data_IF_586587890175
#
_entry.id   IF_586587890175
#
_cell.length_a   1.000
_cell.length_b   1.000
_cell.length_c   1.000
_cell.angle_alpha   90.00
_cell.angle_beta   90.00
_cell.angle_gamma   90.00
#
_symmetry.space_group_name_H-M   'P 1'
#
loop_
_entity.id
_entity.type
_entity.pdbx_description
1 polymer ?
#
# COMPACT_ATOMS: atom_id res chain seq x y z
N UNK A 1 -9.42 -5.29 11.05
CA UNK A 1 -9.45 -5.56 12.02
C UNK A 1 -10.45 -5.33 12.82
N UNK A 2 -11.42 -6.30 13.44
CA UNK A 2 -12.03 -6.15 14.60
C UNK A 2 -11.99 -7.02 15.47
N UNK A 3 -11.79 -6.17 16.82
CA UNK A 3 -11.26 -7.19 18.24
C UNK A 3 -12.83 -6.82 18.85
N UNK A 4 -12.88 -8.17 19.25
CA UNK A 4 -14.08 -8.61 20.07
C UNK A 4 -14.14 -7.20 21.34
N UNK A 5 -15.38 -7.21 20.85
CA UNK A 5 -15.87 -5.76 22.61
C UNK A 5 -15.63 -4.60 21.18
N UNK A 6 -15.43 -4.56 20.13
CA UNK A 6 -15.67 -3.04 19.55
C UNK A 6 -16.96 -3.12 18.75
N UNK A 7 -17.17 -1.92 18.40
CA UNK A 7 -18.40 -1.88 17.16
C UNK A 7 -17.68 -1.12 16.00
N UNK A 8 -16.48 -0.85 15.99
CA UNK A 8 -16.32 -0.14 15.05
C UNK A 8 -14.98 -0.93 14.99
N UNK A 9 -14.08 -1.15 13.37
CA UNK A 9 -12.96 -1.15 12.64
C UNK A 9 -12.01 0.17 13.18
N UNK A 10 -10.73 -0.39 14.00
CA UNK A 10 -9.82 0.65 14.07
C UNK A 10 -8.94 0.59 12.97
N UNK A 11 -8.92 -1.08 12.78
CA UNK A 11 -7.95 -0.86 11.12
C UNK A 11 -8.32 -1.50 10.43
N UNK A 12 -8.05 -1.44 9.12
CA UNK A 12 -8.67 -1.50 7.98
C UNK A 12 -7.45 -1.31 7.09
N UNK A 13 -7.39 -2.83 6.43
CA UNK A 13 -6.35 -3.42 4.93
C UNK A 13 -6.65 -3.11 4.03
N UNK A 14 -6.58 -2.71 2.98
CA UNK A 14 -7.39 -3.07 1.27
C UNK A 14 -5.72 -3.10 0.53
N UNK A 15 -5.96 -4.00 0.02
CA UNK A 15 -4.75 -4.92 -0.71
C UNK A 15 -5.60 -5.09 -1.78
N UNK A 16 -5.37 -5.27 -3.62
CA UNK A 16 -5.79 -4.99 -4.31
C UNK A 16 -4.83 -5.89 -5.00
N UNK A 17 -3.87 -6.42 -5.16
CA UNK A 17 -2.75 -6.98 -5.63
C UNK A 17 -2.06 -6.76 -7.22
N UNK A 18 -2.26 -7.07 -8.10
CA UNK A 18 -1.77 -6.63 -9.36
C UNK A 18 -3.03 -5.82 -9.73
N UNK A 19 -4.31 -5.46 -9.48
CA UNK A 19 -5.02 -4.46 -10.09
C UNK A 19 -5.43 -3.32 -10.62
N UNK A 20 -5.42 -2.99 -12.01
CA UNK A 20 -5.70 -2.00 -12.43
C UNK A 20 -6.50 -0.97 -12.79
N UNK A 21 -6.63 0.05 -13.37
CA UNK A 21 -7.50 0.96 -12.79
C UNK A 21 -9.22 0.67 -12.99
N UNK A 22 -8.90 -0.21 -14.22
CA UNK A 22 -10.49 -0.83 -14.85
C UNK A 22 -10.90 -1.89 -13.84
N UNK A 23 -9.99 -2.97 -13.32
CA UNK A 23 -10.70 -3.66 -12.00
C UNK A 23 -11.18 -2.70 -10.77
N UNK A 24 -10.44 -1.73 -10.47
CA UNK A 24 -10.72 -0.97 -9.30
C UNK A 24 -12.58 -0.43 -9.65
N UNK A 25 -12.05 0.07 -10.86
CA UNK A 25 -14.01 0.58 -11.19
C UNK A 25 -14.88 -0.61 -11.18
N UNK A 26 -14.68 -1.55 -11.80
CA UNK A 26 -15.36 -2.98 -11.78
C UNK A 26 -16.03 -3.16 -9.94
N UNK A 27 -15.09 -3.22 -9.06
CA UNK A 27 -15.15 -3.16 -7.76
C UNK A 27 -15.96 -2.39 -7.09
N UNK A 28 -15.64 -0.59 -7.90
CA UNK A 28 -16.59 0.43 -7.19
C UNK A 28 -18.18 0.07 -7.88
N UNK A 29 -18.43 -0.31 -9.01
CA UNK A 29 -19.67 -0.44 -10.11
C UNK A 29 -20.26 -1.29 -9.10
N UNK A 30 -19.77 -2.72 -8.61
CA UNK A 30 -20.02 -3.68 -8.03
C UNK A 30 -20.67 -3.79 -6.64
N UNK A 31 -19.72 -3.06 -5.61
CA UNK A 31 -19.57 -2.95 -4.34
C UNK A 31 -21.11 -1.55 -3.74
N UNK A 32 -21.52 -2.29 -3.35
CA UNK A 32 -22.98 -1.37 -2.71
C UNK A 32 -22.30 -1.07 -1.42
N UNK A 33 -21.29 -1.68 -0.71
CA UNK A 33 -21.12 -1.21 0.98
C UNK A 33 -19.59 -0.53 0.57
N UNK A 34 -19.86 0.81 1.01
CA UNK A 34 -19.05 1.77 0.71
C UNK A 34 -17.81 1.63 2.08
N UNK A 35 -17.97 0.85 3.15
CA UNK A 35 -17.47 0.49 4.22
C UNK A 35 -16.48 -0.49 3.79
N UNK A 36 -16.82 -1.56 3.14
CA UNK A 36 -15.88 -2.54 2.92
C UNK A 36 -14.44 -1.73 1.98
N UNK A 37 -14.55 -0.80 1.33
CA UNK A 37 -13.68 -0.28 0.49
C UNK A 37 -12.41 0.83 1.52
N UNK A 38 -13.05 0.91 2.74
CA UNK A 38 -12.13 1.78 3.39
C UNK A 38 -11.27 1.38 3.67
N UNK A 39 -10.11 2.13 3.83
CA UNK A 39 -8.39 1.69 4.53
C UNK A 39 -8.20 3.18 5.31
N UNK A 40 -6.89 2.50 6.24
CA UNK A 40 -5.95 3.45 6.76
C UNK A 40 -4.44 2.66 6.95
N UNK A 41 -4.66 1.32 5.90
CA UNK A 41 -3.44 0.94 5.53
C UNK A 41 -3.50 0.48 3.96
N UNK A 42 -3.15 0.89 2.79
CA UNK A 42 -3.20 0.61 1.67
C UNK A 42 -2.07 -0.03 0.99
N UNK A 43 -2.08 -1.56 0.17
CA UNK A 43 -1.18 -1.70 -0.80
C UNK A 43 -1.12 -1.38 -1.90
N UNK A 44 -0.55 -0.35 -2.40
CA UNK A 44 0.13 0.18 -3.64
C UNK A 44 -0.16 -0.89 -4.63
N UNK A 45 -1.34 -1.04 -5.39
CA UNK A 45 -1.18 -2.26 -6.39
C UNK A 45 -0.12 -2.59 -7.09
N UNK A 46 0.18 -3.73 -7.84
CA UNK A 46 1.16 -3.81 -8.74
C UNK A 46 2.07 -3.15 -8.94
N UNK A 47 2.89 -3.63 -7.34
CA UNK A 47 4.17 -2.91 -6.66
C UNK A 47 4.66 -1.71 -6.89
N UNK A 48 3.70 -0.74 -6.97
CA UNK A 48 3.48 0.97 -7.42
C UNK A 48 3.53 0.92 -8.55
N UNK A 49 2.87 0.58 -9.61
CA UNK A 49 2.59 0.81 -11.20
C UNK A 49 1.44 1.91 -11.08
N UNK A 50 1.57 2.46 -12.47
CA UNK A 50 1.18 3.32 -12.71
C UNK A 50 -0.30 3.34 -13.10
N UNK A 51 -0.59 1.94 -13.79
CA UNK A 51 -1.52 1.37 -14.28
C UNK A 51 -2.63 1.57 -13.23
N UNK A 52 -2.66 1.09 -11.63
CA UNK A 52 -3.35 1.56 -11.02
C UNK A 52 -4.39 3.05 -11.10
N UNK A 53 -3.56 4.07 -11.84
CA UNK A 53 -4.05 5.49 -12.04
C UNK A 53 -4.61 5.78 -13.55
N UNK A 54 -4.35 4.88 -14.41
CA UNK A 54 -4.63 4.99 -15.87
C UNK A 54 -3.66 3.78 -16.66
N UNK A 55 -3.95 3.99 -17.89
CA UNK A 55 -3.66 2.63 -18.71
C UNK A 55 -2.57 3.78 -19.95
N UNK A 56 -2.88 5.21 -20.03
CA UNK A 56 -2.27 6.07 -20.46
C UNK A 56 -0.58 6.36 -20.02
N UNK A 57 -0.33 6.73 -21.00
CA UNK A 57 1.43 6.93 -20.45
C UNK A 57 1.34 8.33 -20.50
N UNK A 58 0.45 8.91 -20.54
CA UNK A 58 0.45 10.24 -20.10
C UNK A 58 -0.09 10.22 -18.42
N UNK A 59 1.22 10.64 -17.52
CA UNK A 59 1.07 10.42 -16.23
C UNK A 59 0.58 11.28 -15.68
N UNK A 60 0.01 12.83 -16.21
CA UNK A 60 -0.81 13.60 -15.67
C UNK A 60 -2.16 13.37 -14.97
N UNK A 61 -2.77 12.38 -15.46
CA UNK A 61 -4.51 12.20 -15.85
C UNK A 61 -4.52 11.05 -14.99
N UNK A 62 -5.29 10.90 -13.98
CA UNK A 62 -5.93 9.77 -12.99
C UNK A 62 -6.99 9.56 -13.41
N UNK A 63 -7.47 8.10 -13.37
CA UNK A 63 -9.02 7.46 -13.67
C UNK A 63 -9.51 7.83 -12.47
N UNK A 64 -11.18 8.06 -13.07
CA UNK A 64 -11.73 8.80 -11.31
C UNK A 64 -11.85 7.63 -9.87
N UNK A 65 -11.59 6.15 -10.35
CA UNK A 65 -11.70 5.49 -9.97
C UNK A 65 -11.01 4.92 -9.10
N UNK A 66 -9.74 5.20 -9.55
CA UNK A 66 -8.30 5.47 -8.82
C UNK A 66 -8.26 7.02 -7.45
N UNK A 67 -9.07 7.82 -7.80
CA UNK A 67 -9.15 8.82 -7.29
C UNK A 67 -10.54 8.44 -5.92
N UNK A 68 -11.45 7.50 -6.50
CA UNK A 68 -12.08 7.25 -5.65
C UNK A 68 -11.88 6.20 -4.25
N UNK A 69 -10.94 5.09 -4.57
CA UNK A 69 -10.33 4.56 -3.58
C UNK A 69 -9.42 5.11 -2.65
N UNK A 70 -8.68 6.38 -3.21
CA UNK A 70 -7.66 7.16 -2.11
C UNK A 70 -8.17 7.97 -1.50
N UNK A 71 -9.55 7.96 -1.76
CA UNK A 71 -10.30 8.67 -1.29
C UNK A 71 -10.89 8.21 0.22
N UNK A 72 -11.19 7.06 0.09
CA UNK A 72 -11.89 5.79 0.83
C UNK A 72 -11.05 6.18 2.11
N UNK A 73 -9.76 6.46 2.35
CA UNK A 73 -8.90 6.87 3.25
C UNK A 73 -9.89 7.25 4.37
N UNK A 74 -9.67 6.63 5.68
CA UNK A 74 -9.90 6.96 7.07
C UNK A 74 -9.18 6.90 8.10
N UNK A 75 -9.35 8.02 8.84
CA UNK A 75 -8.15 8.59 10.00
C UNK A 75 -7.04 9.38 9.50
N UNK A 76 -6.54 9.61 10.11
CA UNK A 76 -5.30 10.63 9.99
C UNK A 76 -4.24 9.86 9.92
N UNK A 77 -3.97 9.10 10.61
CA UNK A 77 -2.96 7.92 10.54
C UNK A 77 -2.71 6.83 9.15
N UNK A 78 -3.23 7.17 7.97
CA UNK A 78 -2.99 6.26 7.02
C UNK A 78 -1.29 5.93 6.44
N UNK A 79 -1.70 4.80 5.91
CA UNK A 79 -0.74 4.31 5.11
C UNK A 79 -0.76 3.49 4.15
N UNK A 80 0.39 4.41 2.90
CA UNK A 80 0.67 3.55 1.44
C UNK A 80 1.48 2.70 1.18
N UNK A 81 2.04 1.38 1.42
CA UNK A 81 2.73 0.78 1.17
C UNK A 81 3.52 0.18 -0.08
N UNK A 82 4.09 0.89 -0.72
CA UNK A 82 4.89 0.01 -1.95
C UNK A 82 5.72 -1.48 -1.53
N UNK A 83 4.80 -2.14 -2.20
CA UNK A 83 5.99 -3.91 -1.92
C UNK A 83 6.89 -3.64 -3.39
N UNK A 84 7.59 -2.92 -3.40
CA UNK A 84 8.65 -2.71 -4.61
C UNK A 84 10.29 -2.48 -3.90
N UNK A 85 10.94 -2.65 -5.16
CA UNK A 85 12.20 -2.19 -5.80
C UNK A 85 12.47 -0.67 -5.26
N UNK A 86 13.64 -0.36 -4.74
CA UNK A 86 13.24 1.66 -4.77
C UNK A 86 13.02 2.29 -5.75
N UNK A 87 12.04 3.28 -5.62
CA UNK A 87 11.35 3.85 -6.23
C UNK A 87 11.95 5.18 -7.09
N UNK A 88 12.52 5.25 -8.34
CA UNK A 88 13.47 6.17 -8.63
C UNK A 88 12.99 7.17 -9.41
N UNK A 89 13.10 8.50 -10.17
CA UNK A 89 12.58 9.16 -11.20
C UNK A 89 13.54 8.43 -12.63
N UNK A 90 13.47 7.04 -13.18
CA UNK A 90 14.31 6.42 -13.72
C UNK A 90 13.34 5.64 -15.38
N UNK A 91 12.20 6.73 -15.11
CA UNK A 91 11.30 6.03 -15.70
C UNK A 91 10.68 4.41 -16.03
N UNK A 92 10.86 3.72 -14.76
CA UNK A 92 10.53 2.62 -14.56
C UNK A 92 8.93 2.36 -14.38
N UNK A 93 7.91 1.20 -14.74
CA UNK A 93 6.74 1.51 -14.10
C UNK A 93 6.66 -0.66 -14.33
N UNK A 94 6.42 -1.35 -13.51
CA UNK A 94 6.78 -0.97 -12.38
C UNK A 94 7.82 -0.72 -11.78
N UNK A 95 8.26 -0.10 -10.39
CA UNK A 95 7.59 0.37 -10.01
C UNK A 95 8.27 2.26 -10.39
N UNK A 96 6.70 3.20 -10.23
CA UNK A 96 6.69 4.25 -11.17
C UNK A 96 6.15 5.45 -10.18
N UNK A 97 7.77 6.03 -10.17
CA UNK A 97 8.03 7.81 -9.88
C UNK A 97 6.49 8.82 -9.45
N UNK A 98 6.41 8.84 -10.90
CA UNK A 98 4.70 9.46 -10.56
C UNK A 98 3.80 9.16 -9.63
N UNK A 99 3.61 7.91 -10.18
CA UNK A 99 2.68 6.63 -9.05
C UNK A 99 2.70 7.44 -7.48
N UNK A 100 4.01 7.24 -7.13
CA UNK A 100 4.72 7.33 -6.08
C UNK A 100 4.41 9.02 -5.52
N UNK A 101 4.14 9.53 -6.54
CA UNK A 101 3.80 11.30 -6.32
C UNK A 101 2.18 11.26 -5.94
N UNK A 102 1.38 11.07 -7.04
CA UNK A 102 0.30 11.20 -6.77
C UNK A 102 -0.52 10.10 -5.02
N UNK A 103 0.27 9.14 -5.09
CA UNK A 103 -0.13 8.30 -3.92
C UNK A 103 0.65 9.32 -2.75
N UNK A 104 1.44 10.05 -2.57
CA UNK A 104 2.02 10.99 -1.63
C UNK A 104 0.97 12.40 -1.38
N UNK A 105 0.56 12.75 -2.68
CA UNK A 105 -0.39 14.50 -2.97
C UNK A 105 -1.98 13.41 -2.14
N UNK A 106 -2.55 12.28 -2.80
CA UNK A 106 -3.62 11.72 -2.09
C UNK A 106 -3.88 11.56 -0.54
N UNK A 107 -2.56 11.65 -0.02
CA UNK A 107 -2.74 11.17 1.29
C UNK A 107 -3.02 12.20 2.17
N UNK A 108 -4.29 12.19 3.41
CA UNK A 108 -4.15 13.22 3.91
C UNK A 108 -3.78 13.77 5.09
N UNK A 109 -3.86 15.28 5.10
CA UNK A 109 -2.77 15.99 5.97
C UNK A 109 -2.71 15.24 7.69
N UNK A 110 -0.97 14.77 8.48
CA UNK A 110 -1.23 14.52 9.68
C UNK A 110 0.07 13.58 9.37
N UNK A 111 0.01 12.36 10.54
CA UNK A 111 1.26 11.46 10.46
C UNK A 111 0.98 10.48 9.12
N UNK A 112 0.07 11.10 8.06
CA UNK A 112 -0.05 9.46 7.05
C UNK A 112 0.82 9.78 6.46
N UNK A 113 1.35 8.87 5.26
CA UNK A 113 3.10 7.94 4.87
C UNK A 113 2.65 7.14 4.25
N UNK A 114 3.58 7.20 3.03
CA UNK A 114 3.73 6.66 2.08
C UNK A 114 5.27 5.81 2.37
N UNK A 115 5.01 4.67 2.59
CA UNK A 115 6.30 3.77 2.46
C UNK A 115 6.73 2.69 1.00
N UNK A 116 7.79 2.30 1.21
CA UNK A 116 8.49 1.17 0.41
C UNK A 116 9.59 0.58 1.07
N UNK A 117 9.11 -0.92 0.56
CA UNK A 117 9.95 -2.01 0.92
C UNK A 117 11.36 -1.77 1.26
N UNK A 118 11.94 -1.39 -0.31
CA UNK A 118 13.38 -1.42 -0.28
C UNK A 118 14.00 -0.40 0.46
N UNK A 119 13.27 0.67 0.56
CA UNK A 119 13.70 2.26 1.23
C UNK A 119 13.58 2.27 2.81
N UNK A 120 12.73 1.85 3.32
CA UNK A 120 11.80 2.60 4.64
C UNK A 120 12.71 2.51 5.55
N UNK A 121 13.29 1.09 6.08
CA UNK A 121 14.40 0.83 6.59
C UNK A 121 15.22 -0.42 6.10
N UNK A 122 16.91 0.09 6.74
CA UNK A 122 17.55 -0.87 6.21
C UNK A 122 18.98 -1.44 7.59
N UNK A 123 19.29 -2.35 7.29
CA UNK A 123 19.99 -2.83 8.13
C UNK A 123 21.43 -2.66 7.16
N UNK A 124 22.66 -2.19 7.29
CA UNK A 124 23.56 -1.80 6.19
C UNK A 124 22.36 -1.57 4.54
N UNK A 125 22.65 -2.82 4.06
CA UNK A 125 22.38 -2.64 2.65
C UNK A 125 21.01 -3.61 2.59
N UNK A 126 20.58 -3.89 3.75
CA UNK A 126 19.64 -5.06 3.83
C UNK A 126 18.01 -4.39 4.05
N UNK A 127 17.09 -4.82 3.34
CA UNK A 127 15.83 -4.01 3.59
C UNK A 127 15.35 -4.71 4.58
N UNK A 128 14.52 -3.46 5.75
CA UNK A 128 13.80 -4.23 7.00
C UNK A 128 12.79 -4.57 6.90
N UNK A 129 12.25 -5.45 7.19
CA UNK A 129 10.18 -5.61 6.95
C UNK A 129 9.45 -4.02 7.67
N UNK A 130 8.57 -4.05 6.82
CA UNK A 130 7.48 -3.07 7.64
C UNK A 130 6.55 -3.95 8.60
N UNK A 131 6.58 -3.45 9.33
CA UNK A 131 5.73 -3.80 10.79
C UNK A 131 4.15 -3.29 11.21
N UNK A 132 3.08 -3.55 10.75
CA UNK A 132 2.19 -2.85 11.87
C UNK A 132 1.86 -3.79 12.88
N UNK A 133 1.50 -3.49 14.07
CA UNK A 133 0.80 -4.11 15.01
C UNK A 133 -0.40 -3.59 15.39
N UNK A 134 -1.45 -4.53 15.35
CA UNK A 134 -2.69 -3.75 15.42
C UNK A 134 -3.47 -4.78 16.70
N UNK A 135 -3.97 -3.19 17.61
CA UNK A 135 -4.80 -3.67 18.80
C UNK A 135 -5.94 -3.13 19.25
N UNK A 136 -6.31 -3.27 20.26
CA UNK A 136 -7.91 -2.20 20.17
C UNK A 136 -8.05 -0.61 20.07
N UNK A 137 -6.49 -0.41 19.88
CA UNK A 137 -6.83 1.13 19.78
C UNK A 137 -6.30 1.33 18.51
N UNK A 138 -6.38 0.55 17.33
CA UNK A 138 -6.21 0.52 15.85
C UNK A 138 -4.25 -0.18 15.63
N UNK A 139 -3.99 0.09 14.61
CA UNK A 139 -2.70 0.50 14.13
C UNK A 139 -1.25 1.09 14.56
N UNK A 140 -0.34 0.19 14.81
CA UNK A 140 0.67 1.29 15.57
C UNK A 140 2.15 0.54 14.42
N UNK A 141 2.61 1.63 13.05
CA UNK A 141 4.10 1.43 12.96
C UNK A 141 5.12 0.94 13.50
N UNK A 142 5.57 -0.06 13.62
CA UNK A 142 6.57 -0.44 14.27
C UNK A 142 8.05 0.14 13.86
N UNK A 143 8.27 1.68 14.16
CA UNK A 143 9.78 1.92 13.84
C UNK A 143 10.91 0.97 14.37
N UNK A 144 11.71 0.79 13.99
CA UNK A 144 13.15 0.21 14.13
C UNK A 144 13.08 -1.34 14.77
N UNK A 145 12.13 -1.98 13.73
CA UNK A 145 11.62 -3.34 14.55
C UNK A 145 13.46 -4.07 14.10
N UNK A 146 14.49 -3.97 14.77
CA UNK A 146 15.19 -5.01 14.94
C UNK A 146 14.51 -6.49 15.11
N UNK A 147 14.73 -7.45 14.32
CA UNK A 147 14.11 -8.27 13.87
C UNK A 147 15.33 -9.51 14.87
N UNK A 148 14.96 -9.68 16.15
CA UNK A 148 16.14 -10.51 17.09
C UNK A 148 15.64 -11.90 16.39
N UNK A 149 16.63 -12.16 16.16
CA UNK A 149 17.62 -13.90 15.45
C UNK A 149 16.40 -13.84 13.97
N UNK A 150 17.48 -13.57 13.08
CA UNK A 150 17.56 -13.98 11.59
C UNK A 150 17.85 -15.41 12.08
N UNK A 151 17.15 -16.39 11.98
CA UNK A 151 16.88 -17.74 11.29
C UNK A 151 17.24 -17.25 9.78
N UNK A 152 18.70 -17.48 9.36
CA UNK A 152 18.52 -17.36 7.93
C UNK A 152 18.12 -18.62 7.27
N UNK A 153 16.88 -18.34 6.56
CA UNK A 153 15.69 -19.15 5.88
C UNK A 153 16.69 -19.32 4.32
N UNK A 154 17.75 -20.39 4.37
CA UNK A 154 18.51 -20.74 3.84
C UNK A 154 17.92 -21.53 2.57
N UNK A 155 16.74 -21.71 2.38
CA UNK A 155 15.99 -22.05 0.84
C UNK A 155 14.98 -21.19 0.18
N UNK A 156 15.62 -20.78 -0.92
CA UNK A 156 14.61 -19.30 -1.40
C UNK A 156 13.48 -20.23 -2.24
N UNK A 157 12.13 -19.44 -1.71
CA UNK A 157 11.28 -20.04 -1.94
C UNK A 157 10.55 -20.78 -3.52
N UNK A 158 10.26 -21.50 -3.65
CA UNK A 158 10.26 -22.40 -5.07
C UNK A 158 9.23 -21.05 -6.18
N UNK A 159 10.11 -20.44 -7.21
CA UNK A 159 9.70 -20.09 -8.26
C UNK A 159 8.25 -20.64 -8.66
N UNK A 160 6.98 -20.26 -8.32
CA UNK A 160 6.13 -20.49 -9.01
C UNK A 160 5.97 -19.98 -10.29
N UNK A 161 5.95 -20.89 -11.55
CA UNK A 161 5.40 -21.09 -12.99
C UNK A 161 6.96 -21.08 -13.80
N UNK A 162 6.98 -22.17 -14.62
CA UNK A 162 7.26 -22.51 -15.47
C UNK A 162 6.14 -22.73 -16.71
#
# INVERSE_FOLDING_TARGET
>A
FKINGYTEYKSRVLMGGDAEHEIWQHILDNNTDEEKLQWNIFLAPHHCSWSFFNESDNKEEIKPSAEAILNKQIGNFAHIVASSDEIKDDGKNPPCYEAKQQYIKKLKAGSSHFLNTASHSKVGSIPQPIIFKINENGKTLVENATVAGTQSISNPAPRAGK
#
